data_IF_254948125590
#
_entry.id   IF_254948125590
#
_cell.length_a   1.000
_cell.length_b   1.000
_cell.length_c   1.000
_cell.angle_alpha   90.00
_cell.angle_beta   90.00
_cell.angle_gamma   90.00
#
_symmetry.space_group_name_H-M   'P 1'
#
loop_
_entity.id
_entity.type
_entity.pdbx_description
1 polymer ?
#
# COMPACT_ATOMS: atom_id res chain seq x y z
N UNK A 1 -11.76 11.05 62.82
CA UNK A 1 -10.59 11.31 61.74
C UNK A 1 -10.41 9.70 60.53
N UNK A 2 -11.27 10.39 59.47
CA UNK A 2 -11.42 9.59 58.41
C UNK A 2 -10.35 9.27 57.53
N UNK A 3 -9.35 8.78 57.48
CA UNK A 3 -8.47 7.77 56.32
C UNK A 3 -9.44 8.29 55.22
N UNK A 4 -8.69 8.60 54.33
CA UNK A 4 -8.88 8.92 52.72
C UNK A 4 -9.20 8.20 51.96
N UNK A 5 -9.91 7.86 51.02
CA UNK A 5 -9.94 6.13 50.41
C UNK A 5 -9.32 5.82 49.22
N UNK A 6 -7.75 4.95 49.66
CA UNK A 6 -7.10 4.93 48.41
C UNK A 6 -7.95 3.97 47.35
N UNK A 7 -8.87 4.10 47.29
CA UNK A 7 -9.40 3.37 46.11
C UNK A 7 -9.97 4.46 45.15
N UNK A 8 -9.52 5.50 45.17
CA UNK A 8 -10.54 6.57 44.21
C UNK A 8 -9.29 6.87 43.08
N UNK A 9 -7.96 6.41 43.11
CA UNK A 9 -6.90 6.41 42.19
C UNK A 9 -6.48 5.36 40.92
N UNK A 10 -8.13 4.60 41.23
CA UNK A 10 -8.08 3.58 40.08
C UNK A 10 -8.92 3.79 39.10
N UNK A 11 -9.43 4.88 38.39
CA UNK A 11 -10.32 5.39 37.52
C UNK A 11 -9.47 5.64 36.28
N UNK A 12 -9.62 5.64 35.08
CA UNK A 12 -8.97 5.79 34.03
C UNK A 12 -7.18 6.59 33.87
N UNK A 13 -6.73 4.94 33.56
CA UNK A 13 -5.60 4.67 32.28
C UNK A 13 -6.01 3.46 32.10
N UNK A 14 -6.94 2.98 31.30
CA UNK A 14 -6.73 2.21 30.36
C UNK A 14 -5.63 2.16 29.76
N UNK A 15 -4.38 2.05 30.16
CA UNK A 15 -3.06 2.15 29.46
C UNK A 15 -2.79 0.83 28.47
N UNK A 16 -2.97 1.46 27.44
CA UNK A 16 -2.98 0.10 25.91
C UNK A 16 -1.78 -0.17 26.02
N UNK A 17 -1.14 -1.27 26.74
CA UNK A 17 0.34 -2.03 27.60
C UNK A 17 -0.53 -3.73 27.55
N UNK A 18 -1.19 -3.54 26.53
CA UNK A 18 -1.63 -5.06 26.08
C UNK A 18 -0.28 -5.76 25.16
N UNK A 19 0.20 -6.67 25.73
CA UNK A 19 1.04 -7.92 25.29
C UNK A 19 0.82 -8.16 23.64
N UNK A 20 1.67 -6.80 21.96
CA UNK A 20 1.29 -7.23 21.35
C UNK A 20 2.42 -7.64 20.57
N UNK A 21 1.94 -8.78 19.05
CA UNK A 21 2.70 -9.89 18.48
C UNK A 21 2.29 -8.99 17.06
N UNK A 22 3.37 -9.04 16.22
CA UNK A 22 3.38 -8.43 14.77
C UNK A 22 4.63 -9.13 13.77
N UNK A 23 4.46 -8.61 12.94
CA UNK A 23 5.16 -9.32 11.47
C UNK A 23 5.87 -7.88 10.79
N UNK A 24 7.31 -7.67 10.54
CA UNK A 24 7.54 -7.02 9.99
C UNK A 24 8.04 -7.44 8.32
N UNK A 25 7.05 -6.95 7.22
CA UNK A 25 6.95 -6.92 6.43
C UNK A 25 6.74 -6.11 5.02
N UNK A 26 7.84 -5.72 4.19
CA UNK A 26 7.36 -4.62 3.53
C UNK A 26 6.55 -5.26 2.23
N UNK A 27 5.38 -4.14 1.58
CA UNK A 27 4.25 -4.73 0.50
C UNK A 27 5.59 -5.21 -0.92
N UNK A 28 6.25 -4.79 -1.06
CA UNK A 28 7.38 -5.13 -1.94
C UNK A 28 7.47 -6.43 -1.86
N UNK A 29 7.48 -6.98 -0.87
CA UNK A 29 8.33 -8.27 -0.51
C UNK A 29 7.17 -9.41 -1.04
N UNK A 30 5.83 -9.01 -0.42
CA UNK A 30 4.61 -9.94 -1.12
C UNK A 30 5.06 -10.68 -2.49
N UNK A 31 4.36 -11.83 -2.47
CA UNK A 31 3.77 -11.92 -4.13
C UNK A 31 3.49 -11.46 -5.12
N UNK A 32 3.69 -11.61 -6.06
CA UNK A 32 2.75 -10.53 -7.09
C UNK A 32 2.96 -11.18 -8.40
N UNK A 33 1.90 -11.11 -9.37
CA UNK A 33 1.92 -11.24 -10.45
C UNK A 33 3.08 -10.36 -11.87
N UNK A 34 3.22 -9.40 -11.08
CA UNK A 34 3.54 -7.98 -11.54
C UNK A 34 5.03 -7.20 -11.35
N UNK A 35 5.68 -8.56 -11.04
CA UNK A 35 7.21 -8.42 -10.65
C UNK A 35 7.34 -7.39 -9.05
N UNK A 36 6.28 -7.28 -8.68
CA UNK A 36 6.76 -6.83 -7.25
C UNK A 36 5.70 -7.02 -6.70
N UNK A 37 5.63 -7.51 -5.25
CA UNK A 37 3.96 -7.16 -4.58
C UNK A 37 3.36 -5.61 -4.54
N UNK A 38 2.52 -5.67 -4.72
CA UNK A 38 1.37 -4.21 -4.29
C UNK A 38 0.34 -4.45 -3.15
N UNK A 39 -0.37 -3.52 -3.65
CA UNK A 39 -1.41 -3.06 -2.27
C UNK A 39 -2.78 -4.11 -2.74
N UNK A 40 -2.63 -4.95 -3.77
CA UNK A 40 -4.33 -5.66 -3.84
C UNK A 40 -3.21 -7.16 -5.16
N UNK A 41 -3.97 -8.24 -4.57
CA UNK A 41 -5.01 -8.61 -3.76
C UNK A 41 -4.21 -9.09 -2.53
N UNK A 42 -2.63 -9.42 -2.26
CA UNK A 42 -2.00 -10.49 -1.16
C UNK A 42 -1.71 -9.26 -0.36
N UNK A 43 -2.24 -8.06 -0.04
CA UNK A 43 -1.62 -7.98 0.80
C UNK A 43 -3.35 -7.96 1.97
N UNK A 44 -4.26 -8.25 1.15
CA UNK A 44 -5.86 -8.78 2.22
C UNK A 44 -5.40 -9.96 2.77
N UNK A 45 -4.67 -10.89 1.90
CA UNK A 45 -4.38 -12.22 2.60
C UNK A 45 -3.26 -12.07 3.17
N UNK A 46 -2.15 -11.47 3.64
CA UNK A 46 -1.69 -11.51 4.29
C UNK A 46 -2.21 -10.57 5.72
N UNK A 47 -2.68 -9.60 6.17
CA UNK A 47 -4.12 -9.55 6.71
C UNK A 47 -4.90 -10.59 7.01
N UNK A 48 -5.52 -11.52 6.32
CA UNK A 48 -5.78 -12.54 6.51
C UNK A 48 -5.22 -13.24 7.32
N UNK A 49 -3.99 -13.27 7.17
CA UNK A 49 -3.14 -14.36 7.77
C UNK A 49 -2.51 -13.64 9.42
N UNK A 50 -2.41 -12.78 9.29
CA UNK A 50 -2.02 -11.92 10.46
C UNK A 50 -3.25 -11.81 11.62
N UNK A 51 -4.42 -12.11 11.20
CA UNK A 51 -5.58 -12.08 11.95
C UNK A 51 -5.72 -13.55 12.20
N UNK A 52 -5.84 -14.49 11.35
CA UNK A 52 -5.86 -15.57 11.68
C UNK A 52 -4.58 -16.04 12.83
N UNK A 53 -3.46 -15.61 13.07
CA UNK A 53 -2.37 -15.99 13.87
C UNK A 53 -2.61 -15.17 14.99
N UNK A 54 -3.19 -13.89 15.03
CA UNK A 54 -3.28 -13.11 15.83
C UNK A 54 -2.16 -12.61 16.07
N UNK A 55 -1.76 -11.80 15.16
CA UNK A 55 -0.74 -10.90 15.19
C UNK A 55 -1.42 -9.69 15.21
N UNK A 56 -0.97 -8.39 15.99
CA UNK A 56 -1.58 -7.43 15.93
C UNK A 56 -1.05 -6.36 15.53
N UNK A 57 0.92 -6.35 15.33
CA UNK A 57 0.88 -5.03 14.18
C UNK A 57 1.74 -6.08 13.30
N UNK A 58 1.41 -5.26 12.11
CA UNK A 58 2.23 -5.00 10.48
C UNK A 58 3.26 -3.99 10.53
N UNK A 59 4.77 -4.11 10.78
CA UNK A 59 5.61 -3.36 10.53
C UNK A 59 5.88 -3.26 8.71
N UNK A 60 6.34 -1.98 8.06
CA UNK A 60 6.50 -1.43 7.11
C UNK A 60 7.49 -0.63 7.23
N UNK A 61 8.37 -0.79 5.73
CA UNK A 61 9.64 0.37 6.01
C UNK A 61 8.59 1.10 5.24
N UNK A 62 9.44 2.57 4.64
CA UNK A 62 8.95 3.85 4.02
C UNK A 62 8.24 3.69 2.76
N UNK A 63 6.64 4.24 2.33
CA UNK A 63 6.42 3.64 1.09
C UNK A 63 6.69 4.46 0.36
N UNK A 64 7.31 5.68 0.22
CA UNK A 64 7.74 6.88 -0.34
C UNK A 64 7.86 6.21 -1.93
N UNK A 65 8.30 7.40 -3.19
CA UNK A 65 8.76 6.55 -4.11
C UNK A 65 10.41 7.11 -4.17
N UNK A 66 10.73 5.58 -4.23
CA UNK A 66 12.55 5.31 -4.49
C UNK A 66 13.06 5.86 -5.68
N UNK A 67 14.49 6.79 -5.11
CA UNK A 67 15.32 7.33 -5.74
C UNK A 67 16.21 5.84 -6.58
N UNK A 68 17.41 6.66 -7.17
CA UNK A 68 18.82 4.98 -7.51
C UNK A 68 18.62 4.65 -6.78
N UNK A 69 18.93 3.31 -6.87
CA UNK A 69 19.30 2.29 -5.85
C UNK A 69 17.93 1.71 -5.18
N UNK A 70 16.93 2.25 -5.31
CA UNK A 70 15.10 1.70 -5.06
C UNK A 70 15.21 2.02 -3.37
N UNK A 71 16.03 2.28 -2.50
CA UNK A 71 16.02 2.29 -1.31
C UNK A 71 14.63 3.00 -0.84
N UNK A 72 13.89 2.20 0.06
CA UNK A 72 12.81 3.24 0.66
C UNK A 72 13.50 4.48 1.81
N UNK A 73 14.53 4.49 1.72
CA UNK A 73 15.15 5.54 2.75
C UNK A 73 15.22 6.58 2.37
N UNK A 74 15.50 6.70 0.87
CA UNK A 74 15.99 7.53 -0.29
C UNK A 74 14.69 7.81 -1.05
N UNK A 75 13.80 8.66 -0.66
CA UNK A 75 12.51 8.64 -1.33
C UNK A 75 12.69 10.02 -1.71
N UNK A 76 11.92 10.45 -3.02
CA UNK A 76 11.75 11.80 -3.85
C UNK A 76 10.90 12.68 -2.62
N UNK A 77 9.86 12.01 -1.84
CA UNK A 77 9.06 12.81 -1.16
C UNK A 77 8.65 12.09 -0.11
N UNK A 78 8.79 13.13 1.23
CA UNK A 78 8.36 12.36 2.76
C UNK A 78 6.88 12.49 2.87
N UNK A 79 5.66 12.91 1.44
CA UNK A 79 4.36 12.64 1.29
C UNK A 79 3.78 12.07 0.24
N UNK A 80 4.44 11.41 -0.66
CA UNK A 80 4.28 10.50 -1.80
C UNK A 80 4.11 9.27 -1.44
N UNK A 81 3.22 8.79 -2.22
CA UNK A 81 3.55 7.09 -1.91
C UNK A 81 4.28 6.91 -3.62
N UNK A 82 4.63 5.34 -3.65
CA UNK A 82 5.47 4.86 -4.05
C UNK A 82 4.79 4.21 -5.56
N UNK A 83 4.72 4.67 -6.43
CA UNK A 83 3.58 4.24 -7.64
C UNK A 83 3.41 2.86 -7.72
N UNK A 84 4.87 1.85 -7.73
CA UNK A 84 5.50 0.61 -8.25
C UNK A 84 4.51 -0.10 -7.17
N UNK A 85 4.06 0.26 -6.03
CA UNK A 85 2.59 -0.41 -5.10
C UNK A 85 1.41 -0.40 -5.61
N UNK A 86 1.09 0.07 -6.65
CA UNK A 86 -0.19 0.33 -7.02
C UNK A 86 -0.48 -1.02 -8.04
N UNK A 87 -1.82 -1.40 -7.69
CA UNK A 87 -2.12 -3.09 -7.81
C UNK A 87 -2.56 -2.66 -10.02
N UNK A 88 -2.09 -3.61 -11.11
CA UNK A 88 -3.03 -3.57 -12.00
C UNK A 88 -3.83 -4.47 -11.97
N UNK A 89 -4.20 -5.42 -10.88
CA UNK A 89 -5.42 -6.37 -10.67
C UNK A 89 -6.32 -5.28 -10.60
N UNK A 90 -6.35 -4.12 -9.50
CA UNK A 90 -7.03 -3.39 -8.99
C UNK A 90 -7.50 -2.29 -10.94
N UNK A 91 -7.09 -2.10 -11.45
CA UNK A 91 -6.88 -1.24 -12.71
C UNK A 91 -7.74 -2.01 -13.86
N UNK A 92 -7.58 -3.05 -13.63
CA UNK A 92 -8.00 -3.98 -14.22
C UNK A 92 -9.86 -4.41 -13.54
N UNK A 93 -10.09 -4.45 -12.64
CA UNK A 93 -11.13 -4.41 -11.98
C UNK A 93 -11.98 -3.60 -12.25
N UNK A 94 -11.55 -2.33 -12.02
CA UNK A 94 -12.46 -1.34 -12.21
C UNK A 94 -12.41 -0.48 -13.64
N UNK A 95 -12.26 -1.55 -14.55
CA UNK A 95 -12.51 -0.89 -15.99
C UNK A 95 -11.36 -0.36 -16.92
N UNK A 96 -9.95 0.08 -16.02
CA UNK A 96 -8.73 1.06 -16.54
C UNK A 96 -7.96 0.15 -17.06
N UNK A 97 -7.90 -0.91 -16.85
CA UNK A 97 -7.05 -2.05 -17.79
C UNK A 97 -7.77 -2.98 -18.31
N UNK A 98 -7.30 -4.28 -18.81
CA UNK A 98 -7.86 -5.85 -19.41
C UNK A 98 -6.96 -6.01 -18.92
N UNK A 99 -7.22 -7.59 -18.60
CA UNK A 99 -6.05 -8.67 -18.22
C UNK A 99 -5.12 -8.62 -19.17
N UNK A 100 -5.57 -8.52 -20.94
CA UNK A 100 -4.28 -8.59 -21.62
C UNK A 100 -3.07 -7.46 -21.70
N UNK A 101 -3.58 -6.43 -21.27
CA UNK A 101 -3.12 -5.35 -21.00
C UNK A 101 -2.05 -5.23 -19.71
N UNK A 102 -2.41 -5.72 -18.94
CA UNK A 102 -1.90 -6.35 -17.55
C UNK A 102 -0.89 -7.06 -17.60
N UNK A 103 -0.94 -7.86 -18.90
CA UNK A 103 0.11 -9.15 -19.10
C UNK A 103 1.35 -8.63 -19.01
N UNK A 104 2.11 -8.91 -18.73
CA UNK A 104 3.87 -8.78 -18.99
C UNK A 104 4.07 -9.81 -20.31
N UNK A 105 5.27 -9.08 -20.95
CA UNK A 105 5.82 -9.76 -22.21
C UNK A 105 6.82 -10.79 -21.30
N UNK A 106 7.76 -10.69 -20.31
CA UNK A 106 8.30 -11.32 -20.15
C UNK A 106 8.05 -12.26 -18.52
N UNK A 107 8.44 -13.43 -18.24
CA UNK A 107 8.19 -13.87 -16.74
C UNK A 107 8.77 -12.72 -16.24
N UNK A 108 8.39 -12.09 -14.42
CA UNK A 108 9.50 -11.76 -13.62
C UNK A 108 9.73 -12.41 -12.52
N UNK A 109 10.95 -12.75 -11.67
CA UNK A 109 11.39 -13.72 -10.36
C UNK A 109 10.46 -13.67 -10.00
N UNK A 110 10.26 -14.74 -8.99
CA UNK A 110 9.15 -15.23 -8.42
C UNK A 110 10.22 -14.70 -6.62
N UNK A 111 11.38 -14.74 -6.79
CA UNK A 111 12.62 -14.33 -5.03
C UNK A 111 12.80 -13.28 -5.04
N UNK A 112 12.91 -12.49 -6.16
CA UNK A 112 13.57 -10.76 -6.26
C UNK A 112 12.54 -10.00 -7.35
N UNK A 113 13.18 -8.56 -6.97
CA UNK A 113 12.33 -7.66 -7.24
C UNK A 113 13.19 -6.85 -8.41
N UNK A 114 12.96 -7.37 -10.07
CA UNK A 114 14.10 -6.84 -10.51
C UNK A 114 13.56 -5.19 -11.09
N UNK A 115 13.78 -4.34 -10.26
CA UNK A 115 13.57 -3.15 -10.51
C UNK A 115 13.93 -2.21 -11.85
N UNK A 116 14.83 -2.87 -12.91
CA UNK A 116 15.02 -2.40 -14.28
C UNK A 116 13.96 -2.59 -15.22
N UNK A 117 13.01 -3.74 -14.46
CA UNK A 117 12.32 -4.20 -15.46
C UNK A 117 11.10 -3.79 -14.91
N UNK A 118 10.82 -4.09 -13.63
CA UNK A 118 9.47 -3.66 -13.16
C UNK A 118 8.96 -1.88 -13.35
N UNK A 119 10.03 -1.04 -13.11
CA UNK A 119 9.98 0.37 -13.17
C UNK A 119 8.95 0.62 -14.20
N UNK A 120 9.49 0.42 -15.27
CA UNK A 120 9.49 1.03 -16.79
C UNK A 120 8.15 0.07 -17.04
N UNK A 121 7.63 -1.37 -16.78
CA UNK A 121 6.41 -2.19 -17.09
C UNK A 121 5.09 -1.17 -16.00
N UNK A 122 5.49 -0.89 -15.12
CA UNK A 122 4.59 -0.66 -13.88
C UNK A 122 4.32 0.70 -14.34
N UNK A 123 5.24 2.01 -14.94
CA UNK A 123 4.78 2.85 -15.28
C UNK A 123 3.87 2.76 -16.75
N UNK A 124 4.16 2.16 -17.88
CA UNK A 124 3.26 2.16 -19.20
C UNK A 124 2.11 1.67 -18.85
N UNK A 125 1.87 0.97 -17.78
CA UNK A 125 0.74 0.46 -17.31
C UNK A 125 -0.39 1.83 -16.47
N UNK A 126 0.61 2.41 -15.56
CA UNK A 126 -0.19 3.74 -14.89
C UNK A 126 -0.31 4.73 -16.16
N UNK A 127 0.68 4.86 -17.31
CA UNK A 127 0.03 6.05 -18.12
C UNK A 127 -0.99 5.50 -19.02
N UNK A 128 -1.24 4.42 -19.32
CA UNK A 128 -2.44 3.97 -19.90
C UNK A 128 -3.84 3.86 -19.19
N UNK A 129 -3.77 3.38 -17.80
CA UNK A 129 -4.89 4.11 -16.91
C UNK A 129 -4.99 5.19 -16.80
N UNK A 130 -4.51 6.16 -16.93
CA UNK A 130 -4.12 7.37 -16.69
C UNK A 130 -5.28 8.05 -18.54
N UNK A 131 -4.56 7.29 -19.45
CA UNK A 131 -5.32 8.02 -20.45
C UNK A 131 -6.26 7.34 -20.80
N UNK A 132 -6.98 6.37 -20.14
CA UNK A 132 -8.37 5.93 -20.39
C UNK A 132 -9.68 6.73 -19.08
N UNK A 133 -8.63 7.01 -18.36
CA UNK A 133 -9.44 7.80 -17.37
C UNK A 133 -9.79 8.78 -17.86
N UNK A 134 -8.81 9.76 -18.26
CA UNK A 134 -9.04 10.78 -19.35
C UNK A 134 -10.17 11.30 -20.29
N UNK A 135 -9.93 9.65 -20.62
CA UNK A 135 -11.06 9.34 -22.08
C UNK A 135 -12.75 9.68 -21.92
N UNK A 136 -12.85 8.52 -20.45
CA UNK A 136 -14.17 8.23 -19.83
C UNK A 136 -14.50 9.52 -19.04
N UNK A 137 -13.63 10.05 -18.24
CA UNK A 137 -14.00 10.78 -16.76
C UNK A 137 -15.41 10.32 -16.06
N UNK A 138 -15.18 9.27 -15.32
CA UNK A 138 -16.66 8.76 -14.61
C UNK A 138 -17.22 9.72 -13.53
N UNK A 139 -17.98 9.95 -13.52
CA UNK A 139 -18.49 11.60 -12.44
C UNK A 139 -17.97 11.42 -11.02
N UNK A 140 -17.96 9.96 -10.69
CA UNK A 140 -17.65 9.70 -9.70
C UNK A 140 -16.19 10.10 -9.20
N UNK A 141 -15.46 8.97 -9.80
CA UNK A 141 -14.30 9.08 -9.48
C UNK A 141 -13.59 10.71 -10.13
N UNK A 142 -13.67 11.11 -10.77
CA UNK A 142 -13.50 12.77 -11.17
C UNK A 142 -13.52 13.35 -10.17
N UNK A 143 -14.74 13.45 -9.50
CA UNK A 143 -15.62 14.12 -8.11
C UNK A 143 -14.00 13.62 -6.54
N UNK A 144 -14.65 12.11 -6.69
CA UNK A 144 -13.14 12.08 -5.76
C UNK A 144 -11.88 12.24 -5.83
N UNK A 145 -11.48 12.20 -7.19
CA UNK A 145 -9.73 12.85 -7.59
C UNK A 145 -9.68 14.10 -7.45
N UNK A 146 -10.54 14.96 -7.73
CA UNK A 146 -10.29 16.38 -7.72
C UNK A 146 -10.70 16.71 -6.01
N UNK A 147 -10.84 16.23 -5.07
CA UNK A 147 -11.49 16.22 -3.38
C UNK A 147 -10.05 16.05 -3.14
N UNK A 148 -9.48 14.56 -3.93
CA UNK A 148 -8.05 14.88 -3.53
C UNK A 148 -6.82 15.59 -3.72
N UNK A 149 -6.88 15.54 -4.73
CA UNK A 149 -6.48 17.14 -4.95
C UNK A 149 -6.42 18.31 -4.19
N UNK A 150 -7.77 18.58 -4.19
CA UNK A 150 -7.62 19.89 -2.94
C UNK A 150 -7.30 19.65 -1.55
N UNK A 151 -7.20 18.11 -1.31
CA UNK A 151 -7.39 18.32 0.13
C UNK A 151 -5.83 17.92 0.24
N UNK A 152 -4.55 17.35 -0.77
CA UNK A 152 -3.58 17.90 -0.71
C UNK A 152 -3.00 19.04 -1.78
N UNK A 153 -3.35 19.73 -1.52
CA UNK A 153 -2.45 20.77 -2.00
C UNK A 153 -1.90 21.90 -0.88
N UNK A 154 -0.75 21.19 -0.58
CA UNK A 154 -0.19 22.67 0.38
C UNK A 154 0.41 23.08 -0.47
#
# INVERSE_FOLDING_TARGET
MTSPPTKELLLEKSSNTGRYGGILLHPSSLPGEFGIGDLRPQVYKFIDFLNKYNQNLWQILPLGPTGYGNSPYQCFSAFAGNPMIISPKKLCEIGFLTDRECKPQDPFSESSVDYGKVIPYKWQLLEYAFKKYMQRQPLRLESEFSDFIRKHSF
#
